data_IF_912557143242
#
_entry.id   IF_912557143242
#
_cell.length_a   1.000
_cell.length_b   1.000
_cell.length_c   1.000
_cell.angle_alpha   90.00
_cell.angle_beta   90.00
_cell.angle_gamma   90.00
#
_symmetry.space_group_name_H-M   'P 1'
#
loop_
_entity.id
_entity.type
_entity.pdbx_description
1 polymer ?
#
# COMPACT_ATOMS: atom_id res chain seq x y z
N UNK A 1 -11.93 41.31 5.34
CA UNK A 1 -11.91 40.36 6.28
C UNK A 1 -12.31 39.15 5.71
N UNK A 2 -11.90 38.24 4.73
CA UNK A 2 -12.61 37.53 4.36
C UNK A 2 -12.17 36.07 4.96
N UNK A 3 -13.38 35.12 5.26
CA UNK A 3 -13.04 34.49 5.50
C UNK A 3 -12.47 32.91 4.95
N UNK A 4 -11.41 32.93 4.96
CA UNK A 4 -10.71 31.58 4.57
C UNK A 4 -11.26 30.97 5.32
N UNK A 5 -12.46 29.79 4.67
CA UNK A 5 -13.46 28.67 5.35
C UNK A 5 -12.15 27.39 5.08
N UNK A 6 -12.14 27.27 5.41
CA UNK A 6 -10.50 25.85 5.73
C UNK A 6 -11.40 24.75 4.41
N UNK A 7 -11.08 24.09 3.64
CA UNK A 7 -11.68 22.75 3.26
C UNK A 7 -12.02 21.62 3.73
N UNK A 8 -12.90 22.29 4.15
CA UNK A 8 -13.69 20.75 4.81
C UNK A 8 -13.75 19.60 3.83
N UNK A 9 -12.45 18.82 4.67
CA UNK A 9 -12.48 17.21 3.35
C UNK A 9 -13.04 16.20 4.41
N UNK A 10 -14.64 16.44 4.43
CA UNK A 10 -15.31 15.65 5.18
C UNK A 10 -16.92 15.22 4.25
N UNK A 11 -17.12 13.85 4.04
CA UNK A 11 -17.95 13.20 3.02
C UNK A 11 -19.03 13.69 4.11
N UNK A 12 -20.20 13.98 3.58
CA UNK A 12 -21.57 14.13 4.39
C UNK A 12 -22.47 13.16 4.15
N UNK A 13 -23.04 12.96 5.13
CA UNK A 13 -24.20 11.46 4.77
C UNK A 13 -24.97 11.87 3.59
N UNK A 14 -24.82 10.69 3.00
CA UNK A 14 -25.69 10.58 1.37
C UNK A 14 -24.81 11.40 0.41
N UNK A 15 -23.63 11.39 0.42
CA UNK A 15 -22.58 11.57 -0.39
C UNK A 15 -22.81 10.20 -1.22
N UNK A 16 -23.16 10.36 -3.07
CA UNK A 16 -22.78 9.37 -3.61
C UNK A 16 -21.52 8.58 -3.80
N UNK A 17 -21.33 7.61 -4.29
CA UNK A 17 -19.97 6.97 -4.46
C UNK A 17 -19.27 8.35 -5.93
N UNK A 18 -19.51 8.64 -6.85
CA UNK A 18 -19.43 9.42 -7.66
C UNK A 18 -18.43 10.83 -6.79
N UNK A 19 -19.50 10.97 -6.23
CA UNK A 19 -18.48 12.61 -5.55
C UNK A 19 -17.74 12.06 -3.97
N UNK A 20 -17.82 10.89 -3.67
CA UNK A 20 -16.94 10.21 -2.41
C UNK A 20 -15.53 10.63 -2.55
N UNK A 21 -15.17 11.47 -1.59
CA UNK A 21 -13.62 11.91 -1.47
C UNK A 21 -13.67 12.92 -2.55
N UNK A 22 -14.14 13.69 -3.39
CA UNK A 22 -13.94 14.34 -4.79
C UNK A 22 -13.95 15.87 -4.13
N UNK A 23 -12.90 16.40 -3.09
CA UNK A 23 -12.31 17.34 -2.35
C UNK A 23 -11.67 18.45 -3.08
N UNK A 24 -11.35 19.96 -3.20
CA UNK A 24 -10.38 20.88 -4.07
C UNK A 24 -9.08 20.04 -3.58
N UNK A 25 -7.98 20.46 -3.97
CA UNK A 25 -6.77 20.04 -4.15
C UNK A 25 -6.22 21.45 -3.04
N UNK A 26 -5.25 21.18 -2.46
CA UNK A 26 -4.77 21.65 -1.55
C UNK A 26 -3.32 21.59 -1.53
N UNK A 27 -2.54 22.43 -1.44
CA UNK A 27 -0.58 22.65 -1.30
C UNK A 27 -0.49 21.85 -0.14
N UNK A 28 0.53 21.25 -0.26
CA UNK A 28 1.41 20.68 1.25
C UNK A 28 1.33 21.51 2.66
N UNK A 29 1.84 22.19 2.18
CA UNK A 29 1.85 23.57 3.11
C UNK A 29 0.55 24.40 3.52
N UNK A 30 -0.68 24.12 2.93
CA UNK A 30 -1.74 24.59 3.16
C UNK A 30 -2.75 23.52 4.51
N UNK A 31 -1.91 22.05 4.48
CA UNK A 31 -2.61 21.17 5.17
C UNK A 31 -1.98 21.10 6.12
N UNK A 32 -3.01 21.86 7.16
CA UNK A 32 -2.84 21.73 8.92
C UNK A 32 -3.85 20.60 9.82
N UNK A 33 -2.88 19.27 9.81
CA UNK A 33 -3.75 17.83 9.35
C UNK A 33 -2.46 17.41 10.09
N UNK A 34 -2.50 16.15 11.09
CA UNK A 34 -1.59 15.13 11.74
C UNK A 34 -2.18 14.04 10.69
N UNK A 35 -3.27 14.38 9.19
CA UNK A 35 -3.03 13.45 8.00
C UNK A 35 -2.54 13.46 6.96
N UNK A 36 -1.64 15.11 7.05
CA UNK A 36 -1.40 15.93 5.47
C UNK A 36 -0.64 14.98 4.64
N UNK A 37 -0.15 14.33 5.43
CA UNK A 37 0.97 13.41 4.26
C UNK A 37 -0.18 11.76 3.47
N UNK A 38 -1.00 11.50 4.28
CA UNK A 38 -1.87 10.72 4.00
C UNK A 38 -2.77 11.61 2.67
N UNK A 39 -3.36 12.18 3.01
CA UNK A 39 -4.09 13.24 2.11
C UNK A 39 -3.43 13.65 0.77
N UNK A 40 -2.24 14.27 1.16
CA UNK A 40 -1.48 14.32 -0.08
C UNK A 40 -1.01 13.38 -0.96
N UNK A 41 -0.74 11.67 -0.18
CA UNK A 41 -0.95 10.84 -1.48
C UNK A 41 -1.97 10.89 -1.90
N UNK A 42 -3.53 10.56 -1.42
CA UNK A 42 -4.61 10.36 -1.82
C UNK A 42 -4.66 11.44 -3.06
N UNK A 43 -4.86 12.27 -2.93
CA UNK A 43 -4.54 13.78 -3.67
C UNK A 43 -3.75 13.41 -4.93
N UNK A 44 -2.81 12.94 -5.02
CA UNK A 44 -2.17 12.34 -6.00
C UNK A 44 -2.17 11.26 -6.91
N UNK A 45 -2.99 10.31 -6.60
CA UNK A 45 -3.23 8.73 -6.32
C UNK A 45 -4.59 9.33 -7.19
N UNK A 46 -5.61 10.26 -6.17
CA UNK A 46 -6.66 10.72 -7.65
C UNK A 46 -6.02 11.31 -8.95
N UNK A 47 -5.56 12.49 -8.83
CA UNK A 47 -5.17 13.29 -9.85
C UNK A 47 -4.66 12.36 -11.04
N UNK A 48 -3.61 11.10 -10.85
CA UNK A 48 -3.32 10.68 -11.89
C UNK A 48 -2.24 9.45 -11.21
N UNK A 49 -3.45 8.17 -11.02
CA UNK A 49 -3.00 7.00 -10.40
C UNK A 49 -1.08 6.68 -11.30
N UNK A 50 -1.44 6.50 -12.80
CA UNK A 50 -0.44 6.32 -13.24
C UNK A 50 1.01 6.76 -13.39
N UNK A 51 1.09 8.33 -12.72
CA UNK A 51 2.00 8.97 -12.72
C UNK A 51 2.93 8.77 -11.44
N UNK A 52 3.93 7.16 -11.15
CA UNK A 52 3.84 7.04 -10.08
C UNK A 52 5.26 7.75 -9.46
N UNK A 53 6.18 8.60 -10.44
CA UNK A 53 6.84 9.21 -9.84
C UNK A 53 6.75 10.57 -9.02
N UNK A 54 5.85 11.29 -9.51
CA UNK A 54 4.82 12.32 -9.00
C UNK A 54 4.43 11.70 -7.35
N UNK A 55 3.52 10.86 -7.21
CA UNK A 55 2.81 9.91 -6.23
C UNK A 55 4.53 9.98 -5.21
N UNK A 56 5.12 9.33 -5.50
CA UNK A 56 6.36 8.75 -4.97
C UNK A 56 7.23 9.79 -4.73
N UNK A 57 7.46 11.16 -4.39
CA UNK A 57 7.96 12.01 -4.11
C UNK A 57 7.51 12.87 -3.42
N UNK A 58 8.61 12.53 -2.20
CA UNK A 58 7.49 13.22 -0.98
C UNK A 58 8.03 15.01 -1.17
N UNK A 59 7.48 15.97 -0.20
CA UNK A 59 7.12 16.93 -0.02
C UNK A 59 8.56 18.07 0.24
N UNK A 60 8.78 19.38 0.22
CA UNK A 60 10.33 19.52 0.91
C UNK A 60 10.21 19.69 2.21
N UNK A 61 11.48 19.21 3.15
CA UNK A 61 11.43 18.79 4.43
C UNK A 61 10.47 17.56 5.18
N UNK A 62 10.15 17.08 4.54
CA UNK A 62 8.93 16.18 4.86
C UNK A 62 10.06 13.96 5.56
N UNK A 63 9.78 14.14 6.18
CA UNK A 63 10.45 13.03 6.85
C UNK A 63 10.08 11.60 6.55
N UNK A 64 11.46 11.34 5.94
CA UNK A 64 11.16 9.35 4.97
C UNK A 64 11.02 8.58 5.91
N UNK A 65 10.82 8.81 7.18
CA UNK A 65 10.51 7.24 7.81
C UNK A 65 8.51 7.24 8.16
N UNK A 66 7.88 8.80 8.06
CA UNK A 66 6.67 9.10 7.78
C UNK A 66 5.97 8.81 6.38
N UNK A 67 7.31 9.32 5.54
CA UNK A 67 6.71 9.26 4.28
C UNK A 67 6.61 7.83 3.80
N UNK A 68 7.79 6.88 4.39
CA UNK A 68 7.47 5.38 4.14
C UNK A 68 6.10 4.67 4.27
N UNK A 69 5.94 5.12 6.01
CA UNK A 69 4.64 4.93 6.95
C UNK A 69 3.57 4.96 6.62
N UNK A 70 3.46 6.00 5.83
CA UNK A 70 2.29 6.37 5.25
C UNK A 70 1.84 6.06 3.82
N UNK A 71 3.00 5.60 2.97
CA UNK A 71 3.05 5.03 1.99
C UNK A 71 2.27 3.80 1.84
N UNK A 72 3.17 2.88 3.06
CA UNK A 72 3.01 1.32 3.38
C UNK A 72 0.97 1.26 3.83
N UNK A 73 0.39 2.45 4.07
CA UNK A 73 -0.80 2.16 4.69
C UNK A 73 -1.45 1.99 3.77
N UNK A 74 -1.33 3.15 2.97
CA UNK A 74 -2.01 3.60 1.71
C UNK A 74 -2.01 2.39 0.74
N UNK A 75 -0.99 1.70 0.84
CA UNK A 75 -1.18 0.33 -0.19
C UNK A 75 -1.81 -0.83 0.35
N UNK A 76 -1.90 -0.92 2.01
CA UNK A 76 -2.38 -1.63 2.34
C UNK A 76 -4.05 -1.26 2.88
N UNK A 77 -4.22 0.07 2.25
CA UNK A 77 -5.85 -0.09 2.02
C UNK A 77 -6.51 -0.12 0.43
N UNK A 78 -5.56 0.36 -0.23
CA UNK A 78 -5.87 0.12 -1.88
C UNK A 78 -5.51 -1.57 -1.59
N UNK A 79 -4.76 -2.75 -1.65
CA UNK A 79 -4.76 -3.88 -1.72
C UNK A 79 -5.92 -4.27 -1.06
N UNK A 80 -6.97 -3.89 0.03
CA UNK A 80 -8.17 -4.29 0.01
C UNK A 80 -9.10 -5.27 -1.19
N UNK A 81 -9.00 -3.48 -1.98
CA UNK A 81 -9.98 -3.31 -3.24
C UNK A 81 -9.52 -4.95 -4.04
N UNK A 82 -8.13 -4.94 -4.01
CA UNK A 82 -8.14 -6.50 -4.98
C UNK A 82 -8.11 -7.43 -3.97
N UNK A 83 -8.01 -7.51 -2.86
CA UNK A 83 -8.73 -8.50 -2.03
C UNK A 83 -9.89 -9.34 -2.58
N UNK A 84 -10.73 -8.18 -1.99
CA UNK A 84 -12.48 -8.51 -2.33
C UNK A 84 -12.39 -8.58 -3.97
N UNK A 85 -11.51 -8.53 -5.14
CA UNK A 85 -11.87 -8.99 -6.04
C UNK A 85 -11.65 -10.58 -5.84
N UNK A 86 -10.69 -10.63 -5.29
CA UNK A 86 -10.14 -12.42 -5.27
C UNK A 86 -10.61 -13.11 -4.25
N UNK A 87 -11.23 -13.07 -3.85
CA UNK A 87 -12.40 -13.41 -2.59
C UNK A 87 -13.51 -14.45 -3.48
N UNK A 88 -13.62 -14.65 -4.63
CA UNK A 88 -13.99 -15.66 -5.88
C UNK A 88 -12.98 -16.92 -6.12
N UNK A 89 -11.41 -17.32 -5.20
CA UNK A 89 -10.58 -17.89 -5.95
C UNK A 89 -11.37 -19.07 -4.84
N UNK A 90 -10.98 -20.22 -5.37
CA UNK A 90 -11.84 -21.42 -4.35
C UNK A 90 -10.59 -21.83 -4.14
N UNK A 91 -10.27 -22.13 -2.89
CA UNK A 91 -9.30 -22.84 -2.27
C UNK A 91 -8.61 -24.32 -2.43
N UNK A 92 -9.35 -24.88 -3.50
CA UNK A 92 -8.75 -25.90 -3.55
C UNK A 92 -7.33 -25.88 -4.90
N UNK A 93 -7.84 -24.30 -5.94
CA UNK A 93 -6.44 -24.09 -6.64
C UNK A 93 -5.35 -23.55 -6.66
N UNK A 94 -5.29 -22.77 -5.32
CA UNK A 94 -4.36 -21.50 -4.29
C UNK A 94 -4.13 -22.05 -3.09
N UNK A 95 -2.94 -22.60 -3.31
CA UNK A 95 -2.46 -23.11 -1.36
C UNK A 95 -1.42 -22.13 -1.45
N UNK A 96 -0.70 -21.79 -0.66
CA UNK A 96 0.23 -20.56 -0.06
C UNK A 96 0.83 -20.95 1.19
N UNK A 97 2.39 -21.21 1.14
CA UNK A 97 3.00 -21.36 1.88
C UNK A 97 3.39 -20.21 2.92
N UNK A 98 3.07 -19.87 4.31
CA UNK A 98 2.70 -19.23 5.19
C UNK A 98 3.64 -19.55 6.63
N UNK A 99 4.80 -18.35 6.89
CA UNK A 99 4.97 -18.53 7.82
C UNK A 99 4.44 -17.72 8.86
N UNK A 100 3.41 -18.35 9.38
CA UNK A 100 2.06 -17.17 9.85
C UNK A 100 2.50 -17.37 11.99
N UNK A 101 2.60 -16.57 12.61
CA UNK A 101 3.01 -16.09 13.85
C UNK A 101 1.61 -15.79 14.72
N UNK A 102 0.67 -16.59 14.68
CA UNK A 102 -0.51 -16.66 15.68
C UNK A 102 -0.42 -16.00 16.97
N UNK A 103 -0.44 -14.86 17.27
CA UNK A 103 -0.03 -14.47 19.11
C UNK A 103 -1.44 -14.41 19.25
N UNK A 104 -2.39 -15.31 19.21
CA UNK A 104 -3.42 -16.11 19.62
C UNK A 104 -3.42 -17.54 20.50
N UNK A 105 -3.28 -17.52 22.06
CA UNK A 105 -2.85 -18.47 22.36
C UNK A 105 -0.61 -19.20 22.31
N UNK A 106 -0.72 -18.85 24.05
CA UNK A 106 0.81 -18.90 24.54
C UNK A 106 1.34 -20.55 24.08
N UNK A 107 2.15 -20.49 23.14
CA UNK A 107 3.29 -21.70 23.63
C UNK A 107 4.14 -21.52 22.23
N UNK A 108 5.64 -21.70 22.56
CA UNK A 108 6.50 -22.05 21.82
C UNK A 108 6.16 -22.49 20.36
N UNK A 109 6.64 -22.80 18.93
CA UNK A 109 6.98 -23.68 17.90
C UNK A 109 6.70 -23.21 16.71
N UNK A 110 8.07 -22.79 15.80
CA UNK A 110 7.20 -22.31 14.11
C UNK A 110 7.52 -23.21 13.49
N UNK A 111 6.08 -23.66 13.54
CA UNK A 111 6.06 -24.48 12.43
C UNK A 111 5.06 -23.70 11.08
N UNK A 112 5.98 -24.03 9.91
CA UNK A 112 5.00 -22.87 8.44
C UNK A 112 3.68 -23.96 8.41
N UNK A 113 3.02 -23.48 8.32
CA UNK A 113 1.31 -23.89 8.27
C UNK A 113 0.79 -23.53 6.74
N UNK A 114 0.45 -24.30 5.53
CA UNK A 114 0.26 -24.02 4.77
C UNK A 114 -1.42 -23.65 4.85
N UNK A 115 -1.58 -22.45 4.20
CA UNK A 115 -3.21 -21.97 4.48
C UNK A 115 -3.07 -21.66 2.62
N UNK A 116 -4.42 -21.65 3.05
CA UNK A 116 -4.96 -20.93 1.51
C UNK A 116 -5.09 -19.94 1.22
N UNK A 117 -4.79 -19.26 -0.15
CA UNK A 117 -3.97 -17.93 0.11
C UNK A 117 -5.04 -16.62 -0.12
N UNK A 118 -6.36 -17.10 0.38
CA UNK A 118 -7.62 -15.98 0.41
C UNK A 118 -7.19 -15.34 1.86
N UNK A 119 -7.10 -17.09 2.52
CA UNK A 119 -6.43 -16.57 4.03
C UNK A 119 -5.01 -16.29 4.34
N UNK A 120 -4.33 -16.29 3.63
CA UNK A 120 -2.84 -15.80 3.87
C UNK A 120 -2.93 -14.00 3.76
N UNK A 121 -3.93 -13.80 2.45
CA UNK A 121 -4.29 -12.13 2.16
C UNK A 121 -5.10 -11.63 3.08
N UNK A 122 -6.15 -12.22 3.81
CA UNK A 122 -6.28 -11.57 5.19
C UNK A 122 -5.52 -11.52 6.23
N UNK A 123 -4.72 -12.66 6.35
CA UNK A 123 -4.06 -12.96 7.88
C UNK A 123 -3.02 -11.42 7.23
N UNK A 124 -2.46 -11.68 6.45
CA UNK A 124 -1.22 -10.51 5.86
C UNK A 124 -1.72 -8.74 6.10
N UNK A 125 -3.03 -8.71 5.45
CA UNK A 125 -3.50 -7.16 5.69
C UNK A 125 -4.18 -6.96 7.00
N UNK A 126 -4.63 -7.82 7.44
CA UNK A 126 -4.95 -7.84 9.48
C UNK A 126 -3.62 -7.70 10.23
N UNK A 127 -2.64 -8.59 10.21
CA UNK A 127 -1.46 -7.88 10.59
C UNK A 127 -1.10 -6.96 10.14
N UNK A 128 -0.82 -6.78 9.10
CA UNK A 128 -0.43 -4.93 8.58
C UNK A 128 -1.08 -4.08 9.39
N UNK A 129 -2.34 -4.16 9.66
CA UNK A 129 -3.20 -3.17 10.36
C UNK A 129 -2.90 -3.12 11.62
N UNK A 130 -2.71 -4.19 12.39
CA UNK A 130 -2.44 -4.29 13.73
C UNK A 130 -1.04 -3.97 14.30
N UNK A 131 0.21 -3.89 13.24
CA UNK A 131 1.75 -3.32 13.74
C UNK A 131 1.64 -1.75 13.27
N UNK A 132 0.92 -1.36 12.15
CA UNK A 132 1.08 -0.32 11.62
C UNK A 132 0.16 0.72 12.60
N UNK A 133 -0.92 0.18 13.23
CA UNK A 133 -2.00 1.12 13.84
C UNK A 133 -1.58 0.42 15.76
N UNK A 134 -0.56 -0.01 15.75
CA UNK A 134 0.35 0.03 17.36
C UNK A 134 0.73 0.75 17.70
N UNK A 135 0.16 1.60 18.79
CA UNK A 135 1.25 2.18 19.64
C UNK A 135 2.09 2.44 20.40
N UNK A 136 2.67 0.70 20.32
CA UNK A 136 4.00 0.36 20.76
C UNK A 136 4.61 0.99 19.94
N UNK A 137 4.61 0.25 18.91
CA UNK A 137 5.55 0.07 17.53
C UNK A 137 5.59 1.89 17.05
N UNK A 138 4.45 2.52 16.94
CA UNK A 138 4.11 3.74 15.93
C UNK A 138 3.07 5.07 16.64
N UNK A 139 3.96 5.50 18.03
CA UNK A 139 3.20 6.25 18.85
C UNK A 139 2.70 7.56 18.23
N UNK A 140 3.20 7.77 16.84
CA UNK A 140 3.23 8.57 16.57
C UNK A 140 3.33 9.05 14.86
N UNK A 141 2.21 9.94 14.48
CA UNK A 141 1.96 9.77 12.74
C UNK A 141 2.90 11.00 12.44
N UNK A 142 3.52 11.67 13.32
CA UNK A 142 4.10 12.66 12.68
C UNK A 142 5.62 12.73 12.80
N UNK A 143 5.23 11.78 13.68
CA UNK A 143 7.74 11.69 13.65
C UNK A 143 7.50 9.88 14.12
N UNK A 144 8.34 8.94 13.39
CA UNK A 144 8.63 7.76 13.44
C UNK A 144 9.47 7.24 13.51
N UNK A 145 9.63 6.66 14.39
CA UNK A 145 11.47 6.02 15.07
C UNK A 145 11.95 4.95 14.08
N UNK A 146 12.84 5.25 13.65
CA UNK A 146 13.80 4.61 13.09
C UNK A 146 13.92 2.92 13.19
N UNK A 147 14.19 2.44 14.33
CA UNK A 147 13.51 1.03 14.81
C UNK A 147 12.29 0.39 14.25
N UNK A 148 11.30 1.66 14.19
CA UNK A 148 9.88 0.84 13.39
C UNK A 148 9.88 1.14 12.19
N UNK A 149 10.70 1.70 11.72
CA UNK A 149 10.71 2.06 10.06
C UNK A 149 11.48 0.18 9.45
N UNK A 150 12.51 0.19 10.00
CA UNK A 150 13.34 -1.48 10.29
C UNK A 150 11.85 -2.76 10.28
N UNK A 151 11.07 -2.43 10.26
CA UNK A 151 9.90 -3.22 10.56
C UNK A 151 8.84 -3.51 9.17
N UNK A 152 9.00 -2.42 8.41
CA UNK A 152 8.30 -1.76 7.34
C UNK A 152 8.67 -2.73 6.39
N UNK A 153 10.27 -2.97 6.11
CA UNK A 153 10.38 -4.16 4.94
C UNK A 153 9.78 -5.51 5.10
N UNK A 154 9.38 -6.11 6.53
CA UNK A 154 8.78 -7.54 6.56
C UNK A 154 7.54 -7.48 6.43
N UNK A 155 6.94 -6.28 6.26
CA UNK A 155 5.62 -6.44 5.70
C UNK A 155 5.16 -5.96 4.23
N UNK A 156 6.24 -4.87 3.44
CA UNK A 156 6.76 -4.93 2.43
C UNK A 156 6.34 -6.44 1.29
N UNK A 157 7.57 -7.55 2.16
CA UNK A 157 7.54 -8.71 1.64
C UNK A 157 6.95 -9.82 1.86
N UNK A 158 5.95 -9.51 2.54
CA UNK A 158 4.68 -10.18 2.77
C UNK A 158 3.10 -9.61 1.79
N UNK A 159 3.47 -8.32 1.62
CA UNK A 159 2.27 -7.21 0.68
C UNK A 159 2.63 -7.82 -0.74
N UNK A 160 3.91 -8.11 -0.89
CA UNK A 160 4.09 -8.72 -2.50
C UNK A 160 3.86 -10.22 -2.88
N UNK A 161 3.94 -10.77 -1.74
CA UNK A 161 3.40 -12.04 -2.37
C UNK A 161 2.18 -12.17 -2.66
N UNK A 162 1.11 -11.53 -2.19
CA UNK A 162 -0.10 -11.32 -2.67
C UNK A 162 -0.11 -10.76 -4.01
N UNK A 163 0.74 -9.75 -4.19
CA UNK A 163 0.65 -9.17 -5.37
C UNK A 163 1.03 -10.32 -6.79
N UNK A 164 2.44 -11.38 -5.95
CA UNK A 164 2.90 -12.28 -6.94
C UNK A 164 1.49 -13.20 -7.38
N UNK A 165 1.15 -13.95 -5.96
CA UNK A 165 -0.21 -14.69 -6.31
C UNK A 165 -0.87 -14.49 -7.17
N UNK A 166 -1.43 -12.96 -7.21
CA UNK A 166 -2.49 -12.61 -8.23
C UNK A 166 -1.95 -12.68 -9.81
N UNK A 167 -0.65 -11.52 -9.34
CA UNK A 167 -0.13 -12.43 -11.06
C UNK A 167 -0.07 -13.73 -11.76
N UNK A 168 0.65 -14.52 -11.38
CA UNK A 168 0.42 -16.22 -11.52
C UNK A 168 -0.23 -16.67 -11.49
N UNK A 169 -1.64 -16.28 -10.86
CA UNK A 169 -2.97 -17.38 -10.80
C UNK A 169 -3.83 -16.63 -11.13
N UNK A 170 -3.87 -15.44 -10.78
CA UNK A 170 -5.42 -14.83 -10.96
C UNK A 170 -5.04 -13.62 -12.36
N UNK A 171 -4.39 -13.62 -12.98
CA UNK A 171 -4.02 -12.96 -14.56
C UNK A 171 -4.77 -11.83 -14.69
N UNK A 172 -6.05 -11.96 -15.15
CA UNK A 172 -7.45 -11.47 -15.97
C UNK A 172 -7.33 -10.82 -14.73
N UNK A 173 -7.82 -10.68 -13.65
CA UNK A 173 -7.96 -9.75 -12.48
C UNK A 173 -7.05 -8.90 -11.84
N UNK A 174 -5.80 -9.37 -12.03
CA UNK A 174 -4.64 -8.41 -11.72
C UNK A 174 -4.56 -7.32 -12.95
N UNK A 175 -4.55 -7.66 -14.05
CA UNK A 175 -4.76 -6.35 -15.17
C UNK A 175 -5.64 -5.92 -15.58
N UNK A 176 -7.01 -6.22 -15.24
CA UNK A 176 -7.86 -5.38 -15.31
C UNK A 176 -7.85 -4.24 -13.79
N UNK A 177 -7.06 -4.72 -12.37
CA UNK A 177 -7.00 -4.16 -11.29
C UNK A 177 -5.78 -3.56 -11.23
N UNK A 178 -4.84 -3.38 -12.10
CA UNK A 178 -3.59 -2.91 -12.08
C UNK A 178 -3.92 -1.14 -13.54
N UNK A 179 -4.25 -2.03 -14.49
CA UNK A 179 -4.99 -1.02 -15.45
C UNK A 179 -5.47 0.07 -14.75
N UNK A 180 -6.30 0.06 -13.83
CA UNK A 180 -7.32 1.06 -12.93
C UNK A 180 -6.30 1.65 -12.15
N UNK A 181 -5.51 0.96 -11.12
CA UNK A 181 -5.06 1.87 -10.12
C UNK A 181 -3.13 1.86 -10.11
N UNK A 182 -2.43 1.05 -10.98
CA UNK A 182 -1.42 0.85 -10.94
C UNK A 182 -0.81 0.88 -9.85
N UNK A 183 -1.47 -0.39 -9.06
CA UNK A 183 -1.18 -0.34 -7.55
C UNK A 183 0.61 -1.02 -7.52
N UNK A 184 0.88 -1.91 -7.96
CA UNK A 184 1.40 -3.03 -8.15
C UNK A 184 2.96 -2.17 -8.86
N UNK A 185 2.28 -1.93 -10.08
CA UNK A 185 3.99 -0.72 -10.39
C UNK A 185 4.55 0.45 -9.37
N UNK A 186 3.23 0.96 -8.83
CA UNK A 186 3.59 1.96 -7.77
C UNK A 186 4.21 1.38 -6.16
N UNK A 187 3.73 -0.01 -6.38
CA UNK A 187 4.24 -0.61 -4.73
C UNK A 187 6.11 -0.99 -5.24
N UNK A 188 5.67 -1.34 -6.64
CA UNK A 188 7.30 -2.06 -6.98
C UNK A 188 8.23 -0.71 -6.91
N UNK A 189 7.89 0.08 -7.76
CA UNK A 189 9.03 1.21 -7.11
C UNK A 189 9.10 2.13 -6.18
N UNK A 190 8.64 1.86 -5.46
CA UNK A 190 8.62 2.04 -3.65
C UNK A 190 9.75 1.56 -3.03
N UNK A 191 9.18 -0.10 -3.11
CA UNK A 191 9.90 -0.81 -2.29
C UNK A 191 11.59 -0.38 -2.83
N UNK A 192 11.87 -0.40 -4.10
CA UNK A 192 12.84 -0.10 -4.84
C UNK A 192 13.21 0.76 -4.44
N UNK A 193 12.86 2.37 -4.40
CA UNK A 193 13.10 3.65 -4.16
C UNK A 193 13.68 3.60 -2.94
N UNK A 194 13.06 3.13 -2.34
CA UNK A 194 13.47 2.83 -0.55
C UNK A 194 14.60 1.70 0.00
N UNK A 195 14.54 0.97 -0.75
CA UNK A 195 15.86 -0.16 -0.55
C UNK A 195 14.92 -1.10 0.30
N UNK A 196 13.46 -1.11 0.72
CA UNK A 196 12.78 -1.82 1.69
C UNK A 196 12.77 -3.48 1.50
N UNK A 197 12.97 -3.62 0.09
CA UNK A 197 13.10 -5.09 -0.44
C UNK A 197 14.44 -5.29 -1.37
N UNK A 198 14.83 -6.48 -1.22
CA UNK A 198 16.14 -6.66 -2.06
C UNK A 198 15.50 -7.48 -3.63
N UNK A 199 16.16 -6.57 -4.80
CA UNK A 199 16.10 -6.96 -5.92
C UNK A 199 15.62 -8.28 -6.60
N UNK A 200 16.07 -8.84 -5.93
CA UNK A 200 16.03 -10.69 -5.89
C UNK A 200 14.94 -11.34 -5.82
N UNK A 201 14.30 -10.67 -4.82
CA UNK A 201 12.50 -11.00 -4.57
C UNK A 201 11.50 -10.67 -5.13
N UNK A 202 12.20 -9.61 -6.07
CA UNK A 202 11.00 -9.24 -7.03
C UNK A 202 10.93 -9.93 -7.69
N UNK A 203 9.74 -10.98 -8.47
CA UNK A 203 9.93 -12.00 -8.96
C UNK A 203 8.34 -11.57 -10.29
N UNK A 204 7.49 -10.53 -10.17
CA UNK A 204 6.67 -9.82 -11.04
C UNK A 204 7.50 -8.94 -11.84
N UNK A 205 7.24 -9.15 -13.25
CA UNK A 205 7.87 -8.41 -14.34
C UNK A 205 7.68 -7.20 -14.81
N UNK A 206 7.44 -6.30 -13.94
CA UNK A 206 6.64 -5.14 -13.96
C UNK A 206 7.56 -3.85 -14.42
N UNK A 207 8.78 -4.21 -13.78
CA UNK A 207 9.82 -2.96 -14.18
C UNK A 207 10.47 -2.95 -15.66
N UNK A 208 10.08 -4.16 -16.17
CA UNK A 208 11.36 -4.85 -17.10
C UNK A 208 10.33 -4.49 -18.43
N UNK A 209 9.10 -4.11 -18.42
CA UNK A 209 8.36 -3.02 -19.72
C UNK A 209 8.42 -1.97 -19.86
N UNK A 210 9.19 -1.37 -18.74
CA UNK A 210 9.28 -0.06 -18.99
C UNK A 210 10.81 0.25 -19.27
N UNK A 211 11.98 -0.31 -18.74
CA UNK A 211 12.90 -0.37 -19.44
C UNK A 211 13.00 -0.49 -20.89
N UNK A 212 12.40 -1.79 -21.47
CA UNK A 212 12.31 -1.98 -22.97
C UNK A 212 11.40 -1.01 -23.19
N UNK A 213 10.23 -0.56 -22.93
CA UNK A 213 9.45 0.72 -23.84
C UNK A 213 10.66 2.16 -24.01
N UNK A 214 11.02 2.56 -22.60
CA UNK A 214 12.02 3.89 -22.71
C UNK A 214 13.13 3.31 -23.85
N UNK A 215 14.02 2.69 -23.67
CA UNK A 215 14.86 2.00 -24.99
C UNK A 215 14.34 2.22 -26.49
N UNK A 216 12.98 1.88 -26.37
CA UNK A 216 12.62 1.86 -27.80
C UNK A 216 12.19 3.37 -28.37
N UNK A 217 12.15 4.47 -27.75
CA UNK A 217 11.87 5.85 -27.93
C UNK A 217 13.35 6.84 -27.84
N UNK A 218 14.58 6.07 -27.95
CA UNK A 218 15.89 7.11 -27.60
C UNK A 218 16.74 6.59 -29.12
#
# INVERSE_FOLDING_TARGET
MADSAGVLRRNRPGTKAENFSSWPDEPFDEMDSTLAVQQFIQQAIRKDPANVDEILTPPDGQDEGVWKYEHLRQFCMELNGLAVKLQVCEVYECLMITLMRLSVFESAMTVAQECPAIDYTRHTLDGAACLLNSNKYFPSRVSIKESSVAKLGSVCRRVYRIFSHAYYHHRATFDEFEKQTCLCRRFTTFVTKYSLMSKDNLIVPILDEELTAGESEA
#
